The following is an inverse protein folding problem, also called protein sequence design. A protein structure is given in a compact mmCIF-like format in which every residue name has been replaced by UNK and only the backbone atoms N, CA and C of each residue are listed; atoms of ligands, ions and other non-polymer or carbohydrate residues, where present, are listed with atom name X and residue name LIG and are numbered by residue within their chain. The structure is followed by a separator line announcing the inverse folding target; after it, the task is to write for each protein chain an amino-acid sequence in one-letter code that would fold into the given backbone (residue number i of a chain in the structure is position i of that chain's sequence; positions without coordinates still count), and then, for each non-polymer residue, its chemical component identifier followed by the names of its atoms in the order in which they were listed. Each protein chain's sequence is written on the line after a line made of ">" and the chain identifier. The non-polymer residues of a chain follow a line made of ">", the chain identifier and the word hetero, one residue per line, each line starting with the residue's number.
data_IF_749888370330
#
_entry.id   IF_749888370330
#
_cell.length_a   1.000
_cell.length_b   1.000
_cell.length_c   1.000
_cell.angle_alpha   90.00
_cell.angle_beta   90.00
_cell.angle_gamma   90.00
#
_symmetry.space_group_name_H-M   'P 1'
#
loop_
_entity.id
_entity.type
_entity.pdbx_description
1 polymer ?
#
# COMPACT_ATOMS: atom_id res chain seq x y z
N UNK A 1 -61.62 50.06 -0.98
CA UNK A 1 -60.75 50.81 -0.66
C UNK A 1 -59.74 50.60 0.24
N UNK A 2 -58.07 50.26 0.15
CA UNK A 2 -57.32 51.24 -0.18
C UNK A 2 -55.82 50.30 -0.54
N UNK A 3 -55.42 50.34 -2.09
CA UNK A 3 -54.42 50.75 -1.95
C UNK A 3 -53.25 49.82 -2.04
N UNK A 4 -52.63 49.11 -3.21
CA UNK A 4 -51.58 48.46 -3.74
C UNK A 4 -50.89 49.21 -3.65
N UNK A 5 -49.15 48.97 -3.18
CA UNK A 5 -48.38 49.51 -3.22
C UNK A 5 -46.68 48.43 -3.52
N UNK A 6 -46.53 48.84 -4.72
CA UNK A 6 -45.26 47.88 -5.37
C UNK A 6 -44.31 49.07 -5.20
N UNK A 7 -43.04 48.43 -4.05
CA UNK A 7 -41.84 48.84 -4.35
C UNK A 7 -40.89 47.87 -4.93
N UNK A 8 -39.79 48.52 -5.85
CA UNK A 8 -39.35 47.99 -7.02
C UNK A 8 -37.80 48.24 -6.39
N UNK A 9 -36.86 47.43 -6.35
CA UNK A 9 -35.43 47.69 -6.59
C UNK A 9 -34.66 47.22 -4.83
N UNK A 10 -33.61 46.61 -4.71
CA UNK A 10 -32.17 46.93 -5.65
C UNK A 10 -31.16 45.98 -5.37
N UNK A 11 -30.84 45.56 -6.26
CA UNK A 11 -29.09 44.61 -6.19
C UNK A 11 -28.52 44.44 -5.23
N UNK A 12 -28.13 43.61 -4.64
CA UNK A 12 -26.80 43.61 -3.69
C UNK A 12 -26.15 42.06 -4.70
N UNK A 13 -25.11 42.85 -5.03
CA UNK A 13 -24.16 42.19 -5.98
C UNK A 13 -23.22 41.60 -4.30
N UNK A 14 -23.30 39.97 -4.47
CA UNK A 14 -22.32 39.32 -3.09
C UNK A 14 -21.24 38.96 -4.04
N UNK A 15 -19.87 40.32 -3.50
CA UNK A 15 -18.73 39.45 -3.98
C UNK A 15 -18.67 38.67 -2.86
N UNK A 16 -18.70 37.49 -3.46
CA UNK A 16 -17.53 35.80 -2.29
C UNK A 16 -16.26 35.89 -2.36
N UNK A 17 -15.67 35.50 -1.34
CA UNK A 17 -13.80 35.41 -1.89
C UNK A 17 -13.82 34.04 -2.44
N UNK A 18 -13.14 34.15 -3.58
CA UNK A 18 -12.39 33.37 -3.52
C UNK A 18 -11.87 31.88 -2.95
N UNK A 19 -12.56 31.57 -2.22
CA UNK A 19 -11.92 30.45 -1.27
C UNK A 19 -11.21 29.54 -2.21
N UNK A 20 -9.74 29.14 -1.95
CA UNK A 20 -8.92 28.23 -2.60
C UNK A 20 -9.73 27.10 -2.54
N UNK A 21 -10.52 26.52 -3.39
CA UNK A 21 -10.28 24.94 -4.03
C UNK A 21 -8.75 24.05 -3.29
N UNK A 22 -8.80 24.22 -1.89
CA UNK A 22 -7.68 23.26 -1.74
C UNK A 22 -8.10 21.87 -2.52
N UNK A 23 -7.25 21.18 -3.21
CA UNK A 23 -7.08 19.95 -3.28
C UNK A 23 -7.36 18.95 -2.26
N UNK A 24 -8.65 18.51 -1.77
CA UNK A 24 -8.43 17.71 -0.62
C UNK A 24 -7.49 16.50 -1.13
N UNK A 25 -6.23 16.57 -0.37
CA UNK A 25 -5.52 15.24 -0.46
C UNK A 25 -6.49 14.64 0.05
N UNK A 26 -6.44 13.14 -0.78
CA UNK A 26 -7.14 11.86 -0.54
C UNK A 26 -6.90 11.71 0.92
N UNK A 27 -7.98 11.49 1.53
CA UNK A 27 -7.95 11.08 3.04
C UNK A 27 -7.15 9.73 3.25
N UNK A 28 -5.97 9.90 3.71
CA UNK A 28 -5.87 8.38 4.66
C UNK A 28 -4.32 7.35 4.67
N UNK A 29 -3.48 8.15 3.65
CA UNK A 29 -2.19 7.12 4.26
C UNK A 29 -1.92 7.46 5.68
N UNK A 30 -1.99 6.72 6.47
CA UNK A 30 -1.56 7.30 7.74
C UNK A 30 -0.15 7.13 8.15
N UNK A 31 0.29 8.47 8.44
CA UNK A 31 1.72 8.52 8.68
C UNK A 31 1.93 7.72 10.43
N UNK A 32 2.47 6.91 9.73
CA UNK A 32 2.13 5.64 11.34
C UNK A 32 3.53 4.32 11.11
N UNK A 33 3.69 4.12 12.38
CA UNK A 33 4.72 3.53 12.96
C UNK A 33 4.67 1.81 12.09
N UNK A 34 5.62 1.58 11.07
CA UNK A 34 6.01 0.71 10.49
C UNK A 34 5.55 -0.85 10.83
N UNK A 35 4.63 -1.54 10.33
CA UNK A 35 4.32 -2.69 10.57
C UNK A 35 5.52 -4.00 9.88
N UNK A 36 5.98 -5.16 10.90
CA UNK A 36 6.61 -6.22 10.37
C UNK A 36 5.38 -6.91 10.54
N UNK A 37 5.84 -8.23 9.43
CA UNK A 37 5.35 -9.71 9.02
C UNK A 37 6.29 -10.64 8.57
N UNK A 38 6.30 -11.53 9.07
CA UNK A 38 6.75 -13.05 8.43
C UNK A 38 6.14 -13.12 7.76
N UNK A 39 6.69 -13.59 6.48
CA UNK A 39 5.42 -13.92 5.26
C UNK A 39 6.73 -15.36 4.51
N UNK A 40 5.85 -16.00 3.93
CA UNK A 40 6.52 -17.65 3.22
C UNK A 40 5.72 -17.00 1.85
N UNK A 41 6.94 -17.54 1.22
CA UNK A 41 6.43 -17.15 -0.21
C UNK A 41 7.25 -18.44 -1.58
N UNK A 42 6.75 -18.17 -2.59
CA UNK A 42 7.80 -19.05 -4.08
C UNK A 42 7.93 -17.39 -4.79
N UNK A 43 9.37 -17.40 -5.20
CA UNK A 43 9.97 -16.22 -5.91
C UNK A 43 8.89 -16.78 -7.65
N UNK A 44 8.38 -16.32 -8.04
CA UNK A 44 8.00 -16.33 -8.99
C UNK A 44 8.36 -15.81 -10.33
N UNK A 45 9.61 -14.54 -10.53
CA UNK A 45 9.76 -13.25 -11.09
C UNK A 45 11.20 -12.83 -10.45
N UNK A 46 12.29 -12.26 -10.78
CA UNK A 46 13.86 -11.48 -9.96
C UNK A 46 13.41 -10.80 -10.57
N UNK A 47 14.02 -9.46 -10.34
CA UNK A 47 14.23 -8.10 -10.33
C UNK A 47 15.14 -7.86 -11.49
N UNK A 48 14.12 -7.28 -12.65
CA UNK A 48 15.74 -7.08 -13.99
C UNK A 48 16.67 -6.47 -13.54
N UNK A 49 17.00 -5.19 -12.73
CA UNK A 49 17.65 -4.66 -12.14
C UNK A 49 18.19 -4.56 -10.78
N UNK A 50 18.73 -4.05 -10.14
CA UNK A 50 19.21 -4.16 -8.89
C UNK A 50 18.38 -3.52 -8.07
N UNK A 51 17.53 -2.46 -8.34
CA UNK A 51 16.85 -1.74 -7.52
C UNK A 51 15.23 -2.01 -7.81
N UNK A 52 15.24 -3.22 -8.48
CA UNK A 52 13.52 -3.59 -9.24
C UNK A 52 13.06 -4.25 -7.90
N UNK A 53 11.70 -4.67 -8.50
CA UNK A 53 11.29 -5.74 -7.78
C UNK A 53 10.91 -7.28 -7.54
N UNK A 54 11.08 -8.22 -6.76
CA UNK A 54 11.09 -9.39 -6.93
C UNK A 54 9.01 -9.88 -6.65
N UNK A 55 9.05 -10.93 -7.69
CA UNK A 55 7.36 -11.17 -7.77
C UNK A 55 7.61 -12.59 -7.07
N UNK A 56 6.88 -12.14 -6.19
CA UNK A 56 6.57 -13.24 -4.96
C UNK A 56 5.23 -13.72 -5.12
N UNK A 57 4.61 -14.91 -4.64
CA UNK A 57 3.26 -15.84 -4.71
C UNK A 57 3.58 -16.16 -2.84
N UNK A 58 3.07 -15.48 -2.53
CA UNK A 58 2.99 -15.29 -0.89
C UNK A 58 2.23 -15.93 -0.44
N UNK A 59 1.77 -16.42 0.60
CA UNK A 59 1.02 -17.59 1.39
C UNK A 59 -0.36 -16.12 1.93
N UNK A 60 -1.02 -16.61 2.28
CA UNK A 60 -2.05 -15.38 3.27
C UNK A 60 -1.05 -15.06 4.61
N UNK A 61 -1.43 -13.26 4.70
CA UNK A 61 -0.64 -12.63 5.67
C UNK A 61 -1.56 -12.03 6.93
N UNK A 62 -2.12 -13.08 7.81
CA UNK A 62 -3.38 -13.01 8.32
C UNK A 62 -3.29 -11.79 8.86
N UNK A 63 -4.11 -11.00 9.91
CA UNK A 63 -4.45 -9.42 10.32
C UNK A 63 -3.77 -8.74 9.58
N UNK A 64 -3.15 -8.56 8.16
CA UNK A 64 -2.71 -7.44 7.66
C UNK A 64 -3.69 -6.15 8.05
N UNK A 65 -3.10 -5.03 7.93
CA UNK A 65 -3.32 -3.54 8.38
C UNK A 65 -3.08 -3.03 7.01
N UNK A 66 -4.20 -3.48 5.85
CA UNK A 66 -4.68 -1.91 4.86
C UNK A 66 -3.95 -0.97 5.05
N UNK A 67 -3.92 0.00 3.53
CA UNK A 67 -3.81 1.18 3.94
C UNK A 67 -5.12 2.37 4.24
N UNK A 68 -5.84 1.79 4.10
CA UNK A 68 -7.09 2.28 4.98
C UNK A 68 -7.33 2.32 6.56
N UNK A 69 -6.42 1.43 6.86
CA UNK A 69 -6.20 1.31 8.32
C UNK A 69 -7.05 -0.02 9.08
N UNK A 70 -7.57 -0.37 7.97
CA UNK A 70 -8.49 -1.59 8.49
C UNK A 70 -7.51 -2.83 8.56
N UNK A 71 -7.68 -3.93 9.53
CA UNK A 71 -6.84 -5.07 9.54
C UNK A 71 -8.36 -6.61 9.06
N UNK A 72 -7.43 -6.96 7.92
CA UNK A 72 -8.45 -7.91 7.66
C UNK A 72 -7.32 -9.09 6.79
N UNK A 73 -7.18 -10.02 6.53
CA UNK A 73 -6.23 -11.14 6.00
C UNK A 73 -5.91 -10.43 4.38
N UNK A 74 -4.76 -10.69 4.27
CA UNK A 74 -4.24 -10.53 2.79
C UNK A 74 -4.16 -12.08 2.43
N UNK A 75 -5.40 -11.99 1.37
CA UNK A 75 -4.78 -13.63 0.77
C UNK A 75 -3.68 -13.88 0.04
N UNK A 76 -3.43 -14.78 -0.01
CA UNK A 76 -2.55 -15.64 -1.06
C UNK A 76 -2.39 -14.91 -2.52
N UNK A 77 -1.17 -14.23 -2.83
CA UNK A 77 -1.51 -13.88 -4.34
C UNK A 77 -0.08 -13.49 -4.55
N UNK A 78 0.34 -13.51 -5.81
CA UNK A 78 1.26 -13.10 -6.86
C UNK A 78 1.44 -11.57 -6.71
N UNK A 79 2.50 -11.30 -6.56
CA UNK A 79 2.81 -9.62 -6.56
C UNK A 79 3.89 -9.08 -6.22
N UNK A 80 4.76 -7.85 -6.50
CA UNK A 80 6.08 -7.37 -6.65
C UNK A 80 5.94 -6.82 -4.94
N UNK A 81 7.29 -7.19 -4.10
CA UNK A 81 7.85 -6.28 -3.47
C UNK A 81 9.29 -5.82 -3.61
N UNK A 82 9.51 -4.28 -2.95
CA UNK A 82 11.02 -4.11 -3.13
C UNK A 82 11.75 -4.68 -1.94
N UNK A 83 13.41 -5.31 -2.50
CA UNK A 83 13.98 -6.05 -1.44
C UNK A 83 15.30 -4.26 -1.01
N UNK A 84 15.18 -4.81 -0.10
CA UNK A 84 16.20 -3.70 0.89
C UNK A 84 17.37 -4.57 0.21
N UNK A 85 18.64 -3.43 0.08
CA UNK A 85 20.12 -3.61 -0.43
C UNK A 85 20.97 -5.17 0.85
N UNK A 86 20.92 -6.37 0.27
CA UNK A 86 21.61 -7.35 0.65
C UNK A 86 20.47 -7.68 2.03
N UNK A 87 19.15 -7.65 1.55
CA UNK A 87 18.63 -8.49 2.21
C UNK A 87 17.98 -9.67 1.79
N UNK A 88 18.72 -10.06 0.54
CA UNK A 88 18.58 -11.58 0.44
C UNK A 88 19.86 -12.00 0.27
N UNK A 89 19.92 -13.76 0.15
CA UNK A 89 21.45 -14.37 0.03
C UNK A 89 21.49 -14.13 -1.18
N UNK A 90 22.76 -14.68 -1.81
CA UNK A 90 23.02 -14.79 -2.71
C UNK A 90 22.52 -16.09 -3.32
N UNK A 91 22.41 -16.31 -4.62
CA UNK A 91 21.57 -16.96 -5.52
C UNK A 91 20.14 -17.63 -5.09
N UNK A 92 19.17 -16.32 -5.20
CA UNK A 92 18.02 -16.63 -4.81
C UNK A 92 17.82 -16.78 -6.53
N UNK A 93 16.45 -17.97 -6.81
CA UNK A 93 16.04 -18.24 -8.08
C UNK A 93 14.59 -18.28 -8.36
N UNK A 94 14.26 -18.33 -9.34
CA UNK A 94 12.75 -18.51 -9.99
C UNK A 94 12.55 -19.77 -9.04
N UNK A 95 11.38 -19.88 -8.40
CA UNK A 95 10.73 -21.58 -7.66
C UNK A 95 11.57 -21.39 -6.25
N UNK A 96 12.50 -20.57 -5.72
CA UNK A 96 12.80 -20.64 -4.85
C UNK A 96 11.63 -20.45 -3.56
N UNK A 97 10.91 -21.69 -2.46
CA UNK A 97 10.61 -21.04 -1.17
C UNK A 97 11.47 -20.19 -0.58
N UNK A 98 11.34 -19.01 0.32
CA UNK A 98 11.88 -18.13 1.26
C UNK A 98 10.53 -18.22 2.17
N UNK A 99 11.38 -17.28 3.90
CA UNK A 99 10.94 -16.43 3.99
C UNK A 99 10.69 -15.09 4.46
N UNK A 100 10.54 -14.18 4.19
CA UNK A 100 10.48 -12.79 4.36
C UNK A 100 10.42 -11.85 5.79
N UNK A 101 10.91 -11.09 5.99
CA UNK A 101 10.36 -9.86 6.91
C UNK A 101 10.07 -8.69 6.09
N UNK A 102 8.80 -8.59 6.14
CA UNK A 102 7.94 -7.42 5.35
C UNK A 102 7.77 -6.35 6.02
N UNK A 103 8.00 -5.40 5.64
CA UNK A 103 8.08 -4.10 6.12
C UNK A 103 6.93 -3.15 5.49
N UNK A 104 5.91 -2.89 6.80
CA UNK A 104 4.94 -2.08 5.80
C UNK A 104 4.99 -0.56 6.40
N UNK A 105 4.91 0.48 5.09
CA UNK A 105 5.22 1.85 5.91
C UNK A 105 4.38 2.72 4.23
N UNK A 106 3.00 2.98 5.08
CA UNK A 106 2.34 3.42 4.30
C UNK A 106 2.53 5.01 3.39
N UNK A 107 3.47 5.61 5.01
CA UNK A 107 3.97 6.64 4.56
C UNK A 107 5.07 7.19 3.15
N UNK A 108 5.70 5.59 2.95
CA UNK A 108 7.03 5.78 2.12
C UNK A 108 7.03 5.83 0.88
N UNK A 109 7.99 6.48 -0.27
CA UNK A 109 7.81 5.89 -1.84
C UNK A 109 7.60 4.49 -2.10
N UNK A 110 7.72 3.69 -1.33
CA UNK A 110 7.98 1.85 -1.24
C UNK A 110 7.32 1.63 0.05
N UNK A 111 5.62 1.21 -0.32
CA UNK A 111 5.22 1.49 1.18
C UNK A 111 5.59 -0.57 1.42
N UNK A 112 5.62 -1.20 0.56
CA UNK A 112 6.26 -2.74 0.91
C UNK A 112 7.60 -2.81 0.61
N UNK A 113 8.20 -3.45 1.44
CA UNK A 113 10.01 -3.31 1.75
C UNK A 113 10.32 -4.81 2.10
N UNK A 114 10.92 -5.88 1.63
CA UNK A 114 11.30 -7.06 2.30
C UNK A 114 12.96 -6.65 3.18
N UNK A 115 12.78 -6.69 4.15
CA UNK A 115 14.05 -6.04 5.24
C UNK A 115 15.02 -7.45 5.32
N UNK A 116 14.83 -8.28 5.17
CA UNK A 116 15.29 -9.73 4.85
C UNK A 116 14.51 -11.00 4.11
N UNK A 117 15.46 -11.91 3.02
CA UNK A 117 14.69 -13.42 3.20
C UNK A 117 15.78 -14.05 3.46
N UNK A 118 14.84 -15.34 3.46
CA UNK A 118 15.72 -16.60 4.15
C UNK A 118 15.54 -17.99 3.19
N UNK A 119 16.09 -18.55 2.47
CA UNK A 119 15.19 -19.88 1.67
C UNK A 119 14.73 -20.65 3.27
N UNK A 120 13.75 -21.18 2.38
CA UNK A 120 12.71 -22.36 3.40
C UNK A 120 13.74 -23.65 3.42
N UNK A 121 13.42 -24.46 4.14
CA UNK A 121 13.86 -25.69 3.95
C UNK A 121 13.47 -26.82 3.55
N UNK A 122 13.98 -27.62 2.18
CA UNK A 122 13.89 -28.43 1.54
C UNK A 122 12.68 -29.19 1.60
N UNK A 123 11.82 -29.51 1.02
CA UNK A 123 10.25 -29.93 0.97
C UNK A 123 9.18 -29.44 1.41
N UNK A 124 9.38 -27.96 1.98
CA UNK A 124 8.53 -27.06 2.53
C UNK A 124 7.37 -27.20 1.43
N UNK A 125 5.88 -27.40 1.99
CA UNK A 125 4.68 -27.47 1.65
C UNK A 125 4.20 -25.65 1.59
N UNK A 126 3.97 -24.93 0.71
CA UNK A 126 3.38 -23.64 0.99
C UNK A 126 1.85 -23.51 0.59
N UNK A 127 0.94 -23.12 1.11
CA UNK A 127 -0.36 -22.81 0.85
C UNK A 127 -0.77 -21.62 0.32
N UNK A 128 -0.77 -21.90 -1.37
CA UNK A 128 -0.60 -20.79 -1.93
C UNK A 128 -1.97 -21.41 -2.87
N UNK A 129 -3.14 -20.80 -2.46
CA UNK A 129 -4.38 -21.06 -3.00
C UNK A 129 -5.34 -19.64 -3.21
#
# INVERSE_FOLDING_TARGET
>A
MRRLVIALALSTLAAGPAGCKDKASAPGARAGTPETYTVRGKVTSLPATADGEIMIHHEKIPSFRAVDGKVRDMMSMEMPFALEPGAAPGGLAVGALIEIDLEVRWDAKTPLRIKAARPLPAGTTLDLK
#
